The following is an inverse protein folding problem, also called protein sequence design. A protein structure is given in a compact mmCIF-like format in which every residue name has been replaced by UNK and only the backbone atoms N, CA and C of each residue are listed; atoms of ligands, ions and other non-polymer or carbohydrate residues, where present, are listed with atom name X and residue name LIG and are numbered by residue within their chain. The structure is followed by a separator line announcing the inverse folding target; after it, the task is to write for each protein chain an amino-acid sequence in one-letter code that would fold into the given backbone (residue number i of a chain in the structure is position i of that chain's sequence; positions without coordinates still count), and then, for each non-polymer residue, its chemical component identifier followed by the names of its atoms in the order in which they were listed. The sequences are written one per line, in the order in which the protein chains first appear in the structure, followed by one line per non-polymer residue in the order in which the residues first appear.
data_IF_532054838449
#
_entry.id   IF_532054838449
#
_cell.length_a   1.000
_cell.length_b   1.000
_cell.length_c   1.000
_cell.angle_alpha   90.00
_cell.angle_beta   90.00
_cell.angle_gamma   90.00
#
_symmetry.space_group_name_H-M   'P 1'
#
loop_
_entity.id
_entity.type
_entity.pdbx_description
1 polymer ?
#
# COMPACT_ATOMS: atom_id res chain seq x y z
N UNK A 1 26.10 -9.80 10.90
CA UNK A 1 25.37 -10.45 9.98
C UNK A 1 24.16 -10.19 10.82
N UNK A 2 23.44 -9.49 11.93
CA UNK A 2 22.71 -9.10 12.55
C UNK A 2 21.98 -8.18 11.92
N UNK A 3 22.64 -7.22 11.07
CA UNK A 3 22.48 -5.81 10.65
C UNK A 3 21.42 -5.33 9.58
N UNK A 4 21.34 -6.68 8.74
CA UNK A 4 20.64 -6.94 7.70
C UNK A 4 19.14 -7.16 8.08
N UNK A 5 18.96 -7.89 8.98
CA UNK A 5 17.69 -8.50 9.41
C UNK A 5 16.73 -7.66 9.74
N UNK A 6 17.74 -6.79 10.90
CA UNK A 6 17.01 -5.56 11.55
C UNK A 6 16.54 -4.45 9.79
N UNK A 7 16.82 -4.24 9.24
CA UNK A 7 16.71 -3.38 7.75
C UNK A 7 15.86 -3.88 7.35
N UNK A 8 15.93 -5.36 6.84
CA UNK A 8 14.71 -5.90 6.12
C UNK A 8 13.57 -6.05 6.63
N UNK A 9 13.58 -5.89 8.80
CA UNK A 9 12.39 -6.02 9.08
C UNK A 9 11.72 -4.36 9.43
N UNK A 10 12.93 -3.34 9.36
CA UNK A 10 12.08 -2.25 9.00
C UNK A 10 11.83 -1.85 8.18
N UNK A 11 11.81 -2.11 6.96
CA UNK A 11 11.56 -1.80 5.67
C UNK A 11 10.47 -2.42 4.92
N UNK A 12 9.85 -3.57 5.97
CA UNK A 12 8.71 -4.36 6.16
C UNK A 12 7.88 -3.69 6.78
N UNK A 13 8.28 -3.44 7.90
CA UNK A 13 7.43 -2.75 8.64
C UNK A 13 7.08 -1.19 8.10
N UNK A 14 8.01 -0.13 7.43
CA UNK A 14 7.34 0.54 6.89
C UNK A 14 6.30 0.73 5.60
N UNK A 15 6.57 -0.28 5.10
CA UNK A 15 5.78 -0.65 3.50
C UNK A 15 4.18 -0.97 4.31
N UNK A 16 4.11 -1.59 5.51
CA UNK A 16 3.06 -1.91 6.12
C UNK A 16 2.23 -0.69 6.62
N UNK A 17 3.47 0.29 7.44
CA UNK A 17 2.72 1.71 7.99
C UNK A 17 2.26 2.03 7.10
N UNK A 18 3.00 2.58 5.69
CA UNK A 18 2.10 3.03 4.73
C UNK A 18 1.14 3.24 4.03
N UNK A 19 1.03 1.68 4.00
CA UNK A 19 0.01 1.12 3.19
C UNK A 19 -1.40 1.19 4.43
N UNK A 20 -1.41 1.09 6.18
CA UNK A 20 -2.23 1.24 6.47
C UNK A 20 -2.54 2.71 6.70
N UNK A 21 -1.60 3.72 6.43
CA UNK A 21 -1.89 5.55 6.52
C UNK A 21 -2.70 5.59 5.20
N UNK A 22 -2.03 4.92 4.04
CA UNK A 22 -3.01 4.83 2.95
C UNK A 22 -4.47 4.65 3.24
N UNK A 23 -4.92 3.05 3.85
CA UNK A 23 -6.08 2.96 3.59
C UNK A 23 -6.83 3.81 4.79
N UNK A 24 -6.45 4.31 5.72
CA UNK A 24 -7.06 5.37 6.98
C UNK A 24 -7.35 6.35 6.25
N UNK A 25 -6.37 6.82 5.40
CA UNK A 25 -6.42 8.48 4.46
C UNK A 25 -8.04 8.14 3.49
N UNK A 26 -8.09 6.78 2.58
CA UNK A 26 -8.79 6.91 1.84
C UNK A 26 -10.66 6.30 2.40
N UNK A 27 -10.57 5.54 3.81
CA UNK A 27 -11.52 5.69 4.77
C UNK A 27 -12.24 7.02 5.05
N UNK A 28 -11.11 7.73 5.56
CA UNK A 28 -11.37 9.49 6.04
C UNK A 28 -11.97 10.30 4.31
N UNK A 29 -11.47 10.08 3.44
CA UNK A 29 -12.18 10.40 1.95
C UNK A 29 -13.52 9.92 1.81
N UNK A 30 -13.66 8.71 2.22
CA UNK A 30 -14.82 7.79 1.73
C UNK A 30 -15.97 8.61 2.53
N UNK A 31 -15.74 8.71 3.97
CA UNK A 31 -16.53 9.35 4.97
C UNK A 31 -16.87 10.70 4.48
N UNK A 32 -16.05 11.58 4.21
CA UNK A 32 -16.48 12.79 3.81
C UNK A 32 -16.69 12.82 1.93
N UNK A 33 -16.55 11.93 1.57
CA UNK A 33 -17.51 11.61 0.07
C UNK A 33 -18.93 11.29 0.06
N UNK A 34 -19.22 10.81 1.44
CA UNK A 34 -20.65 10.53 1.58
C UNK A 34 -21.44 12.04 1.14
N UNK A 35 -21.20 13.10 1.45
CA UNK A 35 -22.50 14.03 0.80
C UNK A 35 -21.50 14.74 -0.72
N UNK A 36 -21.23 14.51 -1.26
CA UNK A 36 -20.46 15.26 -2.31
C UNK A 36 -20.83 14.05 -3.70
N UNK A 37 -21.21 14.42 -4.97
CA UNK A 37 -21.74 13.91 -5.41
C UNK A 37 -20.55 13.67 -6.67
N UNK A 38 -19.84 12.35 -7.31
CA UNK A 38 -18.70 12.54 -8.17
C UNK A 38 -19.00 13.09 -9.14
N UNK A 39 -18.36 14.11 -9.61
CA UNK A 39 -17.70 15.13 -10.67
C UNK A 39 -18.38 16.41 -10.64
N UNK A 40 -19.29 16.60 -9.40
CA UNK A 40 -19.66 17.92 -8.79
C UNK A 40 -18.50 18.90 -8.41
N UNK A 41 -17.34 18.42 -7.64
CA UNK A 41 -16.30 18.91 -7.57
C UNK A 41 -14.86 18.62 -8.03
N UNK A 42 -14.72 19.06 -9.30
CA UNK A 42 -13.33 18.62 -9.94
C UNK A 42 -12.06 18.24 -9.03
N UNK A 43 -12.00 19.01 -8.19
CA UNK A 43 -10.61 18.58 -7.42
C UNK A 43 -10.33 17.55 -6.49
N UNK A 44 -11.88 17.79 -5.87
CA UNK A 44 -12.76 16.02 -4.84
C UNK A 44 -12.63 14.74 -5.74
N UNK A 45 -12.85 14.92 -7.15
CA UNK A 45 -12.87 13.77 -8.06
C UNK A 45 -11.49 13.34 -8.45
N UNK A 46 -10.61 14.35 -8.68
CA UNK A 46 -9.46 14.14 -9.26
C UNK A 46 -8.49 13.51 -8.36
N UNK A 47 -8.91 14.12 -6.32
CA UNK A 47 -8.29 13.90 -5.35
C UNK A 47 -8.60 12.03 -5.33
N UNK A 48 -10.01 11.98 -4.95
CA UNK A 48 -10.36 10.91 -5.12
C UNK A 48 -9.65 9.67 -5.81
N UNK A 49 -9.72 9.54 -7.36
CA UNK A 49 -9.13 9.10 -8.09
C UNK A 49 -7.53 9.10 -7.76
N UNK A 50 -6.81 9.88 -7.71
CA UNK A 50 -5.60 9.88 -7.34
C UNK A 50 -5.30 9.30 -6.17
N UNK A 51 -5.78 8.87 -4.86
CA UNK A 51 -5.94 8.10 -3.46
C UNK A 51 -6.15 6.74 -3.93
N UNK A 52 -7.45 6.55 -5.00
CA UNK A 52 -7.36 4.96 -5.12
C UNK A 52 -5.99 4.31 -5.90
N UNK A 53 -5.75 5.29 -6.96
CA UNK A 53 -4.70 4.81 -7.85
C UNK A 53 -3.19 4.82 -7.36
N UNK A 54 -2.99 5.96 -5.97
CA UNK A 54 -1.54 5.29 -5.37
C UNK A 54 -1.90 4.05 -4.46
N UNK A 55 -3.28 3.89 -3.91
CA UNK A 55 -3.28 2.92 -3.19
C UNK A 55 -3.23 1.34 -4.03
N UNK A 56 -3.68 1.58 -5.21
CA UNK A 56 -3.64 0.47 -6.06
C UNK A 56 -1.98 0.12 -6.25
N UNK A 57 -1.49 1.01 -6.56
CA UNK A 57 -0.04 0.78 -6.93
C UNK A 57 0.91 0.61 -5.82
N UNK A 58 0.25 0.55 -4.42
CA UNK A 58 1.12 0.68 -3.49
C UNK A 58 0.84 -0.85 -2.86
N UNK A 59 -0.28 -1.39 -2.92
CA UNK A 59 -0.84 -2.53 -2.82
C UNK A 59 -0.76 -3.65 -3.82
N UNK A 60 -0.21 -2.96 -5.06
CA UNK A 60 0.73 -3.87 -5.90
C UNK A 60 1.53 -4.60 -5.85
N UNK A 61 2.82 -3.05 -5.50
CA UNK A 61 3.83 -2.90 -4.48
C UNK A 61 4.19 -3.95 -3.64
N UNK A 62 3.25 -4.15 -2.85
CA UNK A 62 3.37 -4.54 -1.40
C UNK A 62 3.44 -6.24 -1.94
N UNK A 63 2.40 -6.22 -2.53
CA UNK A 63 1.91 -7.99 -3.01
C UNK A 63 3.45 -8.39 -3.94
N UNK A 64 4.09 -7.80 -5.16
CA UNK A 64 5.05 -7.85 -5.09
C UNK A 64 6.12 -8.34 -4.59
N UNK A 65 6.97 -7.47 -3.74
CA UNK A 65 7.69 -8.14 -2.55
C UNK A 65 7.45 -9.19 -1.84
N UNK A 66 5.89 -9.58 -1.33
CA UNK A 66 6.05 -10.65 -0.58
C UNK A 66 6.18 -11.71 -1.33
N UNK A 67 5.62 -11.81 -3.14
CA UNK A 67 5.92 -13.05 -3.63
C UNK A 67 7.76 -13.23 -4.02
N UNK A 68 7.71 -12.24 -4.05
CA UNK A 68 9.26 -12.37 -4.24
C UNK A 68 10.16 -12.91 -2.74
N UNK A 69 9.63 -12.65 -2.11
CA UNK A 69 10.10 -13.33 -0.41
C UNK A 69 9.66 -14.69 -0.76
N UNK A 70 7.73 -14.90 -0.92
CA UNK A 70 7.89 -16.79 -1.20
C UNK A 70 8.67 -17.34 -2.09
N UNK A 71 8.66 -16.74 -3.53
CA UNK A 71 9.22 -17.41 -4.27
C UNK A 71 10.50 -17.45 -4.18
N UNK A 72 11.14 -16.65 -3.45
CA UNK A 72 13.02 -17.13 -2.65
C UNK A 72 12.78 -18.48 -1.43
N UNK A 73 11.66 -18.22 -0.69
CA UNK A 73 11.72 -19.75 0.27
C UNK A 73 11.24 -20.28 -0.27
N UNK A 74 10.55 -20.77 -1.67
CA UNK A 74 10.00 -22.27 -2.48
C UNK A 74 11.15 -22.56 -2.88
N UNK A 75 12.50 -21.96 -3.49
CA UNK A 75 13.63 -22.16 -4.00
C UNK A 75 14.76 -22.44 -3.04
N UNK A 76 14.56 -22.47 -2.04
CA UNK A 76 15.66 -22.58 -0.47
C UNK A 76 14.96 -24.11 0.03
N UNK A 77 13.43 -23.90 0.01
CA UNK A 77 13.19 -25.55 0.34
C UNK A 77 13.76 -26.74 -0.70
N UNK A 78 14.11 -26.42 -1.88
CA UNK A 78 14.23 -27.20 -2.84
C UNK A 78 16.20 -27.46 -2.61
N UNK A 79 16.72 -27.31 -2.10
CA UNK A 79 18.15 -27.59 -1.89
C UNK A 79 18.28 -28.20 -0.49
#
# INVERSE_FOLDING_TARGET
MADAAGAARKKFRSHMLIEAALIAVLVLYMVLAQEKVVGEDLAFTVVGAGLMALVSYWTLNTLRDGLEVVAARLRGIRH
#
